data_IF_625665690135
#
_entry.id   IF_625665690135
#
_cell.length_a   1.000
_cell.length_b   1.000
_cell.length_c   1.000
_cell.angle_alpha   90.00
_cell.angle_beta   90.00
_cell.angle_gamma   90.00
#
_symmetry.space_group_name_H-M   'P 1'
#
loop_
_entity.id
_entity.type
_entity.pdbx_description
1 polymer ?
#
# COMPACT_ATOMS: atom_id res chain seq x y z
N UNK A 1 -2.27 -6.65 -2.03
CA UNK A 1 -2.83 -5.78 -3.09
C UNK A 1 -1.93 -4.97 -3.13
N UNK A 2 -0.72 -5.35 -4.42
CA UNK A 2 0.18 -4.73 -4.70
C UNK A 2 -0.24 -3.73 -5.52
N UNK A 3 -0.39 -2.13 -4.78
CA UNK A 3 -0.75 -1.19 -5.79
C UNK A 3 -0.23 -1.00 -7.02
N UNK A 4 1.16 -0.85 -6.97
CA UNK A 4 2.39 -0.34 -8.16
C UNK A 4 1.52 -1.44 -9.53
N UNK A 5 1.48 -2.65 -9.17
CA UNK A 5 0.87 -3.43 -10.26
C UNK A 5 -0.04 -3.44 -10.72
N UNK A 6 -1.31 -3.03 -9.70
CA UNK A 6 -2.79 -2.76 -10.16
C UNK A 6 -3.41 -1.59 -10.08
N UNK A 7 -2.92 -0.80 -9.74
CA UNK A 7 -3.60 1.19 -9.37
C UNK A 7 -3.51 1.16 -8.50
N UNK A 8 -3.81 2.39 -8.05
CA UNK A 8 -4.55 2.78 -6.43
C UNK A 8 -5.79 2.08 -6.43
N UNK A 9 -6.96 2.14 -7.55
CA UNK A 9 -8.49 2.58 -7.42
C UNK A 9 -8.49 0.69 -7.28
N UNK A 10 -7.85 -0.11 -8.51
CA UNK A 10 -7.86 -1.44 -8.11
C UNK A 10 -7.19 -2.09 -6.85
N UNK A 11 -6.44 -1.75 -6.25
CA UNK A 11 -6.09 -2.11 -5.15
C UNK A 11 -6.74 -1.82 -3.97
N UNK A 12 -7.53 -0.67 -4.12
CA UNK A 12 -8.57 -0.67 -2.69
C UNK A 12 -9.85 -1.55 -2.74
N UNK A 13 -10.38 -1.08 -4.23
CA UNK A 13 -11.53 -2.23 -4.56
C UNK A 13 -10.68 -3.59 -4.36
N UNK A 14 -9.88 -4.17 -4.32
CA UNK A 14 -9.33 -5.55 -3.79
C UNK A 14 -9.56 -5.86 -2.15
N UNK A 15 -9.14 -4.84 -1.83
CA UNK A 15 -10.14 -4.72 -0.10
C UNK A 15 -10.98 -5.23 0.13
N UNK A 16 -12.04 -5.05 -0.49
CA UNK A 16 -13.73 -5.29 -0.41
C UNK A 16 -13.53 -7.03 -1.14
N UNK A 17 -12.68 -7.82 -1.44
CA UNK A 17 -12.70 -8.86 -1.89
C UNK A 17 -11.70 -10.13 -1.73
N UNK A 18 -11.52 -9.35 -0.59
CA UNK A 18 -10.78 -10.48 0.47
C UNK A 18 -9.13 -10.03 0.61
N UNK A 19 -8.57 -8.99 0.02
CA UNK A 19 -7.09 -8.76 0.34
C UNK A 19 -7.34 -7.96 1.70
N UNK A 20 -6.16 -8.48 2.75
CA UNK A 20 -6.63 -7.69 3.88
C UNK A 20 -4.75 -6.96 4.09
N UNK A 21 -3.98 -6.60 3.00
CA UNK A 21 -2.81 -6.47 2.44
C UNK A 21 -2.75 -5.55 1.49
N UNK A 22 -2.27 -4.21 2.05
CA UNK A 22 -2.59 -3.36 0.92
C UNK A 22 -0.76 -3.05 1.03
N UNK A 23 -0.03 -3.32 -0.46
CA UNK A 23 1.56 -3.33 -0.19
C UNK A 23 2.32 -2.36 -1.34
N UNK A 24 3.34 -1.77 -1.61
CA UNK A 24 4.27 -1.07 -2.02
C UNK A 24 5.41 -0.18 -2.34
N UNK A 25 5.65 0.31 -2.85
CA UNK A 25 6.98 0.78 -2.37
C UNK A 25 6.81 2.47 -2.08
N UNK A 26 7.43 3.01 -0.49
CA UNK A 26 7.54 4.14 0.02
C UNK A 26 8.62 4.92 -0.26
N UNK A 27 9.92 4.05 -1.09
CA UNK A 27 10.61 5.08 -1.84
C UNK A 27 10.97 5.61 -3.05
N UNK A 28 11.88 5.87 -3.92
CA UNK A 28 11.60 5.98 -5.40
C UNK A 28 11.63 4.92 -5.99
N UNK A 29 12.01 3.84 -5.77
CA UNK A 29 11.64 3.02 -6.37
C UNK A 29 12.98 2.51 -6.93
N UNK A 30 12.81 2.07 -8.48
CA UNK A 30 14.25 1.86 -9.20
C UNK A 30 13.70 1.20 -10.95
N UNK A 31 14.57 1.54 -11.45
CA UNK A 31 13.98 0.47 -12.65
C UNK A 31 12.96 -0.56 -12.96
N UNK A 32 13.63 -1.87 -12.07
CA UNK A 32 12.68 -2.94 -11.95
C UNK A 32 11.26 -2.65 -11.71
N UNK A 33 10.79 -1.61 -10.98
CA UNK A 33 9.31 -1.29 -9.99
C UNK A 33 9.12 -0.31 -10.99
N UNK A 34 9.53 0.29 -12.12
CA UNK A 34 8.83 1.14 -12.89
C UNK A 34 9.23 0.53 -14.37
N UNK A 35 9.12 -1.01 -14.48
CA UNK A 35 8.85 -1.86 -15.05
C UNK A 35 7.18 -2.66 -15.11
N UNK A 36 6.87 -2.54 -13.42
CA UNK A 36 5.62 -3.37 -13.08
C UNK A 36 4.46 -1.89 -12.96
N UNK A 37 4.92 -0.62 -12.92
CA UNK A 37 3.99 0.27 -12.69
C UNK A 37 3.22 0.12 -13.99
N UNK A 38 1.52 0.30 -13.43
CA UNK A 38 0.52 0.46 -14.03
C UNK A 38 0.05 1.38 -14.72
N UNK A 39 0.29 2.31 -13.51
CA UNK A 39 0.26 4.24 -13.77
C UNK A 39 1.47 4.88 -14.04
N UNK A 40 1.34 5.99 -15.17
CA UNK A 40 2.54 5.79 -15.75
C UNK A 40 4.14 6.59 -14.68
N UNK A 41 4.68 5.86 -14.65
CA UNK A 41 6.29 6.16 -13.86
C UNK A 41 5.77 6.54 -11.87
N UNK A 42 4.14 6.00 -11.43
CA UNK A 42 3.62 6.50 -10.51
C UNK A 42 4.40 5.26 -9.58
N UNK A 43 6.17 5.11 -9.04
CA UNK A 43 5.64 4.00 -8.48
C UNK A 43 6.00 3.92 -6.53
N UNK A 44 5.79 5.51 -5.97
CA UNK A 44 6.23 6.08 -4.77
C UNK A 44 4.58 6.15 -4.30
N UNK A 45 4.56 6.15 -3.38
CA UNK A 45 3.46 6.50 -2.56
C UNK A 45 3.96 6.82 -0.69
N UNK A 46 3.53 8.01 -0.47
CA UNK A 46 4.02 8.38 1.08
C UNK A 46 3.29 7.59 1.90
N UNK A 47 3.53 7.28 3.22
CA UNK A 47 2.97 6.30 4.44
C UNK A 47 1.43 6.86 4.49
N UNK A 48 1.51 8.51 4.74
CA UNK A 48 0.17 9.33 4.81
C UNK A 48 -0.91 8.77 3.64
N UNK A 49 -0.57 8.87 2.45
CA UNK A 49 -0.85 8.22 1.29
C UNK A 49 -1.92 7.07 1.42
N UNK A 50 -0.73 5.90 1.65
CA UNK A 50 -0.97 4.65 1.47
C UNK A 50 -2.46 4.52 3.09
N UNK A 51 -2.35 4.94 4.54
CA UNK A 51 -2.74 5.17 4.91
C UNK A 51 -4.68 5.54 4.81
N UNK A 52 -4.68 6.75 3.56
CA UNK A 52 -5.63 7.44 3.70
C UNK A 52 -6.21 6.87 2.16
N UNK A 53 -5.49 6.00 1.85
CA UNK A 53 -6.42 5.06 0.43
C UNK A 53 -6.79 4.19 1.33
N UNK A 54 -6.46 3.43 2.48
CA UNK A 54 -7.19 1.98 2.93
C UNK A 54 -8.15 2.89 3.90
N UNK A 55 -7.92 3.93 4.19
CA UNK A 55 -9.23 4.49 5.11
C UNK A 55 -10.63 4.59 4.47
N UNK A 56 -9.75 5.48 3.00
CA UNK A 56 -11.30 5.73 2.02
C UNK A 56 -11.83 4.30 1.66
N UNK A 57 -10.96 3.71 1.82
CA UNK A 57 -12.24 2.14 1.64
C UNK A 57 -12.98 2.02 2.18
N UNK A 58 -12.86 2.36 3.28
CA UNK A 58 -13.59 2.16 4.94
C UNK A 58 -13.05 1.03 5.78
N UNK A 59 -11.85 0.50 5.83
CA UNK A 59 -11.00 -0.04 6.44
C UNK A 59 -9.91 0.71 7.54
N UNK A 60 -9.44 -0.20 8.59
CA UNK A 60 -8.92 0.82 9.46
C UNK A 60 -6.92 0.35 8.90
N UNK A 61 -6.32 0.86 9.11
CA UNK A 61 -5.16 1.25 8.44
C UNK A 61 -4.05 0.78 9.47
N UNK A 62 -3.03 -0.49 9.39
CA UNK A 62 -2.57 -0.98 10.48
C UNK A 62 -1.04 -1.18 9.66
N UNK A 63 -0.38 -1.02 10.60
CA UNK A 63 1.32 -1.30 10.16
C UNK A 63 1.42 -2.35 10.51
N UNK A 64 2.10 -3.15 10.55
CA UNK A 64 2.44 -4.62 10.33
C UNK A 64 4.16 -4.97 10.37
N UNK A 65 4.23 -5.82 11.46
CA UNK A 65 5.85 -6.39 10.92
C UNK A 65 5.78 -7.64 10.31
N UNK A 66 6.96 -8.37 10.28
CA UNK A 66 7.20 -9.70 9.10
C UNK A 66 6.32 -10.61 9.22
N UNK A 67 5.94 -10.84 10.21
CA UNK A 67 4.91 -12.02 10.77
C UNK A 67 3.19 -11.50 11.43
N UNK A 68 3.01 -10.50 10.42
CA UNK A 68 1.69 -9.60 10.12
C UNK A 68 1.31 -9.28 12.02
N UNK A 69 2.13 -9.09 13.02
CA UNK A 69 1.81 -8.61 13.97
C UNK A 69 1.42 -7.14 14.00
N UNK A 70 0.56 -6.34 14.48
CA UNK A 70 0.15 -4.68 14.59
C UNK A 70 1.56 -4.37 15.34
N UNK A 71 2.30 -3.18 14.52
CA UNK A 71 2.95 -2.34 15.08
C UNK A 71 2.53 -1.64 16.29
N UNK A 72 3.24 -1.36 17.46
CA UNK A 72 2.78 -0.28 18.12
C UNK A 72 3.74 0.74 18.53
N UNK A 73 3.22 1.38 18.45
CA UNK A 73 4.17 2.90 18.80
C UNK A 73 4.56 2.94 19.90
N UNK A 74 5.84 2.77 20.17
CA UNK A 74 6.51 3.28 21.44
C UNK A 74 6.40 4.04 21.70
N UNK A 75 5.52 4.84 22.59
CA UNK A 75 5.62 6.14 23.16
C UNK A 75 7.19 6.50 23.58
N UNK A 76 7.25 7.76 23.16
CA UNK A 76 8.42 8.40 22.67
C UNK A 76 8.46 9.05 24.46
#
# INVERSE_FOLDING_TARGET
>A
AYWVMLGKHTAQTALHFGANDLDGTITDGGELTESYAVENGEVKMSKQELIQMIENAGFEAVERDTVYNRVEKVAA
#
